data_IF_501742173608
#
_entry.id   IF_501742173608
#
_cell.length_a   1.000
_cell.length_b   1.000
_cell.length_c   1.000
_cell.angle_alpha   90.00
_cell.angle_beta   90.00
_cell.angle_gamma   90.00
#
_symmetry.space_group_name_H-M   'P 1'
#
loop_
_entity.id
_entity.type
_entity.pdbx_description
1 polymer ?
#
# COMPACT_ATOMS: atom_id res chain seq x y z
N UNK A 1 3.19 55.88 -53.47
CA UNK A 1 2.67 56.64 -52.43
C UNK A 1 2.16 55.64 -51.49
N UNK A 2 3.12 55.56 -50.80
CA UNK A 2 3.32 54.90 -49.01
C UNK A 2 1.91 55.35 -48.32
N UNK A 3 0.89 54.37 -48.00
CA UNK A 3 -0.31 55.12 -47.16
C UNK A 3 0.25 54.89 -45.96
N UNK A 4 0.74 55.92 -45.13
CA UNK A 4 1.22 55.76 -43.88
C UNK A 4 0.16 55.66 -43.09
N UNK A 5 -0.48 54.79 -42.78
CA UNK A 5 -1.81 54.35 -41.74
C UNK A 5 -1.30 55.08 -40.60
N UNK A 6 -2.02 55.70 -39.65
CA UNK A 6 -1.61 56.19 -38.13
C UNK A 6 -2.01 54.20 -37.32
N UNK A 7 -1.19 53.95 -36.72
CA UNK A 7 -1.53 53.16 -35.50
C UNK A 7 -2.79 52.68 -34.52
N UNK A 8 -2.95 53.73 -34.39
CA UNK A 8 -4.38 53.80 -33.84
C UNK A 8 -6.05 53.68 -34.69
N UNK A 9 -5.45 53.90 -35.85
CA UNK A 9 -6.51 54.02 -37.00
C UNK A 9 -6.76 52.52 -37.28
N UNK A 10 -5.86 51.25 -37.39
CA UNK A 10 -5.30 50.20 -37.46
C UNK A 10 -5.70 49.66 -36.35
N UNK A 11 -5.83 49.87 -34.97
CA UNK A 11 -6.03 49.33 -34.12
C UNK A 11 -7.57 49.66 -33.58
N UNK A 12 -8.13 50.43 -34.13
CA UNK A 12 -9.63 50.63 -34.13
C UNK A 12 -10.81 49.83 -35.20
N UNK A 13 -9.97 49.88 -36.38
CA UNK A 13 -10.08 48.76 -37.66
C UNK A 13 -10.33 47.40 -36.88
N UNK A 14 -9.14 46.87 -36.36
CA UNK A 14 -9.39 45.67 -35.96
C UNK A 14 -10.41 45.00 -34.96
N UNK A 15 -10.42 46.26 -34.16
CA UNK A 15 -11.64 45.94 -32.91
C UNK A 15 -12.80 45.70 -33.73
N UNK A 16 -13.23 46.66 -34.63
CA UNK A 16 -14.22 46.94 -35.59
C UNK A 16 -14.64 45.35 -36.42
N UNK A 17 -13.17 45.17 -36.90
CA UNK A 17 -13.53 43.49 -37.49
C UNK A 17 -13.65 42.51 -36.52
N UNK A 18 -13.15 42.15 -35.29
CA UNK A 18 -13.94 41.54 -34.42
C UNK A 18 -14.85 41.61 -33.77
N UNK A 19 -15.42 42.70 -33.67
CA UNK A 19 -16.59 42.58 -32.89
C UNK A 19 -17.39 42.02 -33.86
N UNK A 20 -17.39 42.39 -35.62
CA UNK A 20 -18.00 41.67 -36.38
C UNK A 20 -17.78 40.13 -36.77
N UNK A 21 -16.96 39.56 -36.46
CA UNK A 21 -16.84 38.08 -36.75
C UNK A 21 -17.13 37.85 -35.11
N UNK A 22 -17.37 38.54 -34.17
CA UNK A 22 -17.83 37.72 -33.02
C UNK A 22 -19.29 37.54 -32.85
N UNK A 23 -19.93 38.80 -33.51
CA UNK A 23 -21.57 38.62 -34.02
C UNK A 23 -21.62 37.57 -35.04
N UNK A 24 -20.98 37.56 -35.56
CA UNK A 24 -21.66 36.26 -36.74
C UNK A 24 -21.28 34.77 -35.78
N UNK A 25 -20.32 34.74 -35.10
CA UNK A 25 -19.94 33.58 -34.49
C UNK A 25 -20.90 33.23 -33.11
N UNK A 26 -21.60 34.14 -32.74
CA UNK A 26 -23.00 33.86 -32.00
C UNK A 26 -24.03 34.08 -32.96
N UNK A 27 -23.93 34.28 -33.75
CA UNK A 27 -25.39 33.95 -35.24
C UNK A 27 -25.00 32.52 -35.12
N UNK A 28 -23.97 31.97 -35.60
CA UNK A 28 -23.44 30.45 -36.10
C UNK A 28 -24.12 29.64 -34.92
N UNK A 29 -23.70 29.66 -33.41
CA UNK A 29 -23.66 29.30 -32.44
C UNK A 29 -25.21 28.92 -32.10
N UNK A 30 -26.13 30.13 -32.26
CA UNK A 30 -27.79 30.43 -32.31
C UNK A 30 -28.52 29.43 -33.11
N UNK A 31 -28.17 29.42 -34.37
CA UNK A 31 -28.15 28.59 -35.84
C UNK A 31 -28.13 27.22 -34.98
N UNK A 32 -27.08 26.36 -34.74
CA UNK A 32 -26.89 25.43 -34.52
C UNK A 32 -27.19 24.74 -32.84
N UNK A 33 -27.66 25.67 -32.15
CA UNK A 33 -28.40 25.36 -30.50
C UNK A 33 -27.47 25.18 -29.70
N UNK A 34 -26.10 25.63 -29.96
CA UNK A 34 -24.77 25.17 -29.38
C UNK A 34 -24.13 26.25 -28.34
N UNK A 35 -24.48 26.10 -26.99
CA UNK A 35 -23.76 26.91 -25.58
C UNK A 35 -22.52 27.35 -25.57
N UNK A 36 -21.56 27.70 -26.08
CA UNK A 36 -20.32 28.64 -26.14
C UNK A 36 -19.89 28.13 -24.83
N UNK A 37 -20.84 28.56 -23.84
CA UNK A 37 -20.02 29.06 -22.32
C UNK A 37 -20.79 27.69 -21.22
N UNK A 38 -21.41 26.78 -21.83
CA UNK A 38 -21.94 25.59 -21.18
C UNK A 38 -20.62 25.10 -20.10
N UNK A 39 -19.48 25.31 -20.79
CA UNK A 39 -18.40 24.13 -20.02
C UNK A 39 -18.11 25.38 -19.13
N UNK A 40 -17.48 26.45 -19.28
CA UNK A 40 -17.63 27.79 -17.74
C UNK A 40 -18.76 27.65 -16.73
N UNK A 41 -20.32 27.38 -17.60
CA UNK A 41 -21.37 27.57 -16.89
C UNK A 41 -21.23 26.15 -15.55
N UNK A 42 -20.86 25.01 -15.88
CA UNK A 42 -20.34 23.55 -15.45
C UNK A 42 -19.40 23.85 -14.74
N UNK A 43 -18.29 24.50 -15.35
CA UNK A 43 -16.82 24.73 -14.05
C UNK A 43 -17.88 25.77 -13.15
N UNK A 44 -18.09 26.68 -12.83
CA UNK A 44 -18.90 28.20 -11.51
C UNK A 44 -19.68 26.56 -11.21
N UNK A 45 -20.13 25.71 -11.69
CA UNK A 45 -21.09 24.97 -10.76
C UNK A 45 -20.30 23.98 -10.06
N UNK A 46 -19.48 23.08 -10.56
CA UNK A 46 -18.52 22.38 -9.90
C UNK A 46 -17.82 22.86 -8.85
N UNK A 47 -17.31 24.36 -9.31
CA UNK A 47 -16.79 25.35 -8.36
C UNK A 47 -17.25 25.86 -7.13
N UNK A 48 -18.79 25.55 -7.25
CA UNK A 48 -19.57 26.18 -5.94
C UNK A 48 -19.85 24.86 -5.23
N UNK A 49 -19.99 23.53 -5.54
CA UNK A 49 -20.11 22.55 -5.10
C UNK A 49 -18.67 22.12 -4.42
N UNK A 50 -17.57 22.48 -5.09
CA UNK A 50 -16.29 22.05 -4.23
C UNK A 50 -16.51 22.86 -2.96
N UNK A 51 -15.94 23.90 -3.02
CA UNK A 51 -16.28 25.09 -1.75
C UNK A 51 -17.58 24.60 -0.72
N UNK A 52 -18.51 24.36 -1.33
CA UNK A 52 -19.74 23.66 0.05
C UNK A 52 -19.09 22.17 0.73
N UNK A 53 -18.42 21.21 -0.48
CA UNK A 53 -17.65 19.88 -0.11
C UNK A 53 -16.16 20.16 0.94
N UNK A 54 -15.47 21.13 0.82
CA UNK A 54 -14.92 22.10 1.70
C UNK A 54 -14.88 22.28 2.55
N UNK A 55 -16.05 22.71 2.76
CA UNK A 55 -16.55 23.61 4.05
C UNK A 55 -17.47 22.82 4.98
N UNK A 56 -18.01 21.76 4.34
CA UNK A 56 -17.72 20.73 5.30
C UNK A 56 -17.08 19.89 5.74
N UNK A 57 -15.51 19.79 5.66
CA UNK A 57 -14.63 18.76 5.63
C UNK A 57 -13.81 19.99 6.73
N UNK A 58 -13.50 21.08 6.12
CA UNK A 58 -12.60 21.61 7.14
C UNK A 58 -13.98 22.19 8.69
N UNK A 59 -14.89 21.68 8.80
CA UNK A 59 -16.46 21.55 9.71
C UNK A 59 -15.38 19.91 10.42
N UNK A 60 -15.42 19.26 9.78
CA UNK A 60 -14.67 17.98 10.60
C UNK A 60 -13.82 18.19 11.02
N UNK A 61 -12.90 18.71 10.21
CA UNK A 61 -11.30 19.13 10.81
C UNK A 61 -11.36 19.63 11.99
N UNK A 62 -12.39 20.61 12.06
CA UNK A 62 -12.81 21.79 13.03
C UNK A 62 -12.64 21.03 14.41
N UNK A 63 -13.81 19.73 14.25
CA UNK A 63 -14.66 19.29 15.71
C UNK A 63 -13.63 18.39 15.87
N UNK A 64 -12.89 17.69 14.98
CA UNK A 64 -12.81 16.31 15.25
C UNK A 64 -11.09 16.28 15.47
N UNK A 65 -10.16 17.43 14.69
CA UNK A 65 -9.09 17.51 14.47
C UNK A 65 -7.98 16.37 14.12
N UNK A 66 -7.32 16.79 13.68
CA UNK A 66 -6.64 16.03 12.35
C UNK A 66 -6.21 14.52 12.75
N UNK A 67 -5.58 14.32 14.22
CA UNK A 67 -5.09 13.31 14.57
C UNK A 67 -6.56 12.35 14.38
N UNK A 68 -7.53 12.76 14.85
CA UNK A 68 -9.06 11.71 14.68
C UNK A 68 -9.06 11.26 13.62
N UNK A 69 -9.15 12.29 12.84
CA UNK A 69 -9.22 12.38 10.96
C UNK A 69 -8.26 10.97 10.49
N UNK A 70 -7.06 11.03 10.96
CA UNK A 70 -5.72 10.44 10.27
C UNK A 70 -6.34 8.59 11.43
N UNK A 71 -6.26 8.73 11.92
CA UNK A 71 -6.59 7.65 12.88
C UNK A 71 -7.80 6.82 12.72
N UNK A 72 -9.12 7.24 12.09
CA UNK A 72 -10.41 6.36 12.14
C UNK A 72 -10.11 6.12 10.56
N UNK A 73 -9.06 6.18 9.67
CA UNK A 73 -8.97 5.66 8.45
C UNK A 73 -9.14 4.22 8.20
N UNK A 74 -9.61 3.50 7.72
CA UNK A 74 -10.02 2.11 7.81
C UNK A 74 -8.53 1.21 7.15
N UNK A 75 -7.90 0.33 7.84
CA UNK A 75 -6.71 0.08 8.05
C UNK A 75 -6.78 -1.64 7.40
N UNK A 76 -7.94 -2.19 8.14
CA UNK A 76 -8.24 -3.52 7.59
C UNK A 76 -8.36 -3.89 6.12
N UNK A 77 -7.96 -5.06 5.75
CA UNK A 77 -7.96 -5.65 4.70
C UNK A 77 -7.92 -7.14 4.95
N UNK A 78 -8.58 -7.68 3.67
CA UNK A 78 -9.09 -9.02 4.32
C UNK A 78 -7.64 -9.90 3.35
N UNK A 79 -7.67 -9.10 2.35
CA UNK A 79 -6.33 -9.41 1.00
C UNK A 79 -4.84 -9.67 2.30
N UNK A 80 -4.68 -8.86 3.22
CA UNK A 80 -3.46 -8.61 4.05
C UNK A 80 -3.33 -9.35 5.17
N UNK A 81 -4.30 -10.17 5.69
CA UNK A 81 -4.67 -11.39 6.24
C UNK A 81 -3.70 -12.59 6.31
N UNK A 82 -2.69 -12.87 7.06
CA UNK A 82 -1.95 -13.97 7.46
C UNK A 82 -1.94 -14.96 8.03
N UNK A 83 -2.64 -16.16 7.55
CA UNK A 83 -2.77 -17.30 7.89
C UNK A 83 -1.56 -17.99 8.18
N UNK A 84 -1.19 -18.40 9.37
CA UNK A 84 0.16 -19.30 9.72
C UNK A 84 -0.37 -20.89 10.12
N UNK A 85 -0.49 -22.14 9.63
CA UNK A 85 -0.96 -23.08 9.50
C UNK A 85 0.07 -24.53 9.60
N UNK A 86 0.86 -23.99 9.00
CA UNK A 86 1.99 -24.88 9.12
C UNK A 86 3.20 -25.34 10.43
N UNK A 87 2.73 -25.62 11.12
CA UNK A 87 3.42 -25.89 12.46
C UNK A 87 3.76 -27.07 12.27
N UNK A 88 3.12 -28.22 11.27
CA UNK A 88 4.02 -29.58 11.08
C UNK A 88 5.53 -29.56 10.53
N UNK A 89 5.49 -28.42 9.80
CA UNK A 89 6.90 -28.57 8.77
C UNK A 89 7.66 -27.29 9.91
N UNK A 90 7.66 -26.55 10.62
CA UNK A 90 8.16 -26.13 11.88
C UNK A 90 8.76 -26.62 12.96
N UNK A 91 8.09 -27.93 13.14
CA UNK A 91 8.59 -28.22 14.53
C UNK A 91 9.45 -29.67 13.41
N UNK A 92 9.38 -29.91 12.41
CA UNK A 92 10.85 -30.56 12.03
C UNK A 92 11.99 -29.68 12.03
N UNK A 93 11.97 -28.45 11.36
CA UNK A 93 12.51 -27.63 11.34
C UNK A 93 13.48 -26.98 12.45
N UNK A 94 12.96 -26.80 13.72
CA UNK A 94 13.03 -26.51 14.89
C UNK A 94 14.08 -27.83 15.39
N UNK A 95 13.79 -29.24 15.28
CA UNK A 95 14.00 -30.70 15.65
C UNK A 95 15.49 -30.62 15.08
N UNK A 96 15.64 -30.43 13.46
CA UNK A 96 16.89 -30.75 13.57
C UNK A 96 17.64 -29.04 13.30
N UNK A 97 17.08 -28.23 13.52
CA UNK A 97 17.95 -27.08 14.24
C UNK A 97 18.63 -27.62 15.49
N UNK A 98 17.72 -28.22 15.85
CA UNK A 98 18.51 -28.17 17.79
C UNK A 98 19.70 -29.31 17.51
N UNK A 99 19.35 -29.73 17.06
CA UNK A 99 20.18 -31.42 16.59
C UNK A 99 21.36 -30.90 16.06
N UNK A 100 21.75 -29.95 14.82
CA UNK A 100 22.98 -29.37 14.65
C UNK A 100 23.57 -28.30 15.66
N UNK A 101 23.30 -27.35 16.18
CA UNK A 101 23.34 -26.97 17.08
C UNK A 101 23.90 -27.51 18.47
N UNK A 102 23.53 -28.49 19.02
CA UNK A 102 24.08 -29.43 19.39
C UNK A 102 25.42 -30.00 19.29
N UNK A 103 25.46 -30.76 17.84
CA UNK A 103 26.60 -31.29 17.30
C UNK A 103 28.25 -30.39 16.88
N UNK A 104 27.47 -28.96 17.05
CA UNK A 104 28.49 -27.98 16.53
C UNK A 104 28.74 -27.90 17.63
N UNK A 105 28.15 -27.82 18.94
CA UNK A 105 28.58 -27.34 20.21
C UNK A 105 27.97 -25.68 20.28
N UNK A 106 26.77 -25.51 19.93
CA UNK A 106 26.39 -23.97 19.57
C UNK A 106 25.60 -23.96 21.14
N UNK A 107 24.73 -25.68 21.85
CA UNK A 107 24.21 -25.56 22.74
C UNK A 107 24.42 -26.76 23.38
N UNK A 108 25.11 -26.64 24.29
CA UNK A 108 25.35 -27.84 25.52
C UNK A 108 24.30 -27.49 26.24
N UNK A 109 24.41 -29.09 27.11
CA UNK A 109 22.93 -29.48 27.81
C UNK A 109 22.52 -28.97 28.84
N UNK A 110 23.22 -27.74 29.96
CA UNK A 110 23.43 -27.23 30.80
C UNK A 110 22.29 -25.64 30.48
N UNK A 111 22.40 -25.67 29.31
CA UNK A 111 21.44 -24.46 28.68
C UNK A 111 19.42 -24.28 28.96
N UNK A 112 19.47 -23.61 29.47
CA UNK A 112 18.17 -23.32 29.57
C UNK A 112 17.08 -23.24 28.50
N UNK A 113 17.61 -22.84 27.23
CA UNK A 113 17.32 -22.73 25.83
C UNK A 113 16.78 -24.10 25.56
N UNK A 114 17.82 -25.34 26.04
CA UNK A 114 17.64 -26.34 25.16
C UNK A 114 16.19 -26.97 25.55
N UNK A 115 16.11 -26.94 26.88
CA UNK A 115 14.71 -27.16 27.58
C UNK A 115 13.88 -26.64 27.09
N UNK A 116 13.68 -25.35 26.74
CA UNK A 116 12.42 -24.57 26.41
C UNK A 116 12.32 -24.68 24.66
N UNK A 117 13.05 -25.06 23.55
CA UNK A 117 12.72 -25.91 22.55
C UNK A 117 12.29 -27.19 22.18
N UNK A 118 12.85 -28.25 23.55
CA UNK A 118 12.19 -28.86 23.77
C UNK A 118 11.08 -29.43 24.13
N UNK A 119 10.29 -28.27 25.24
CA UNK A 119 9.08 -28.49 25.40
C UNK A 119 8.55 -28.13 23.92
N UNK A 120 8.63 -27.01 22.82
CA UNK A 120 8.11 -26.40 21.54
C UNK A 120 8.03 -27.96 20.94
N UNK A 121 9.06 -28.48 20.99
CA UNK A 121 9.01 -29.76 19.94
C UNK A 121 8.15 -30.59 20.30
N UNK A 122 7.57 -30.72 21.84
CA UNK A 122 7.22 -31.84 22.20
C UNK A 122 5.55 -31.41 22.24
N UNK A 123 5.34 -29.75 22.55
CA UNK A 123 4.02 -29.21 21.96
C UNK A 123 3.40 -29.27 20.72
N UNK A 124 4.39 -29.56 20.12
CA UNK A 124 3.85 -29.83 18.46
C UNK A 124 4.52 -31.40 17.80
N UNK A 125 4.26 -32.52 18.50
CA UNK A 125 4.27 -33.82 18.22
C UNK A 125 3.96 -34.40 17.85
N UNK A 126 3.82 -35.15 16.43
CA UNK A 126 2.98 -35.87 15.59
C UNK A 126 3.36 -37.35 15.26
N UNK A 127 2.77 -38.58 15.21
CA UNK A 127 3.61 -39.72 14.85
C UNK A 127 4.70 -39.70 13.71
N UNK A 128 4.60 -38.56 12.73
CA UNK A 128 5.57 -38.36 11.69
C UNK A 128 6.76 -37.47 12.14
N UNK A 129 6.72 -36.82 13.52
CA UNK A 129 8.15 -35.93 13.37
C UNK A 129 8.47 -37.02 14.36
N UNK A 130 7.76 -37.88 15.13
CA UNK A 130 8.84 -39.06 16.14
C UNK A 130 9.37 -39.79 14.91
N UNK A 131 8.67 -40.55 13.98
CA UNK A 131 9.74 -40.81 13.06
C UNK A 131 10.84 -40.44 12.54
N UNK A 132 10.59 -39.12 11.97
CA UNK A 132 11.68 -38.53 11.91
C UNK A 132 13.18 -37.99 12.53
N UNK A 133 12.10 -38.16 13.86
CA UNK A 133 13.74 -37.31 14.52
C UNK A 133 14.30 -38.94 15.17
N UNK A 134 13.96 -40.15 15.00
CA UNK A 134 13.95 -41.61 15.20
C UNK A 134 15.01 -41.59 14.24
N UNK A 135 14.69 -41.84 12.95
CA UNK A 135 15.67 -41.74 11.62
C UNK A 135 16.97 -40.88 12.17
N UNK A 136 16.76 -39.88 12.40
CA UNK A 136 18.28 -38.88 12.77
C UNK A 136 18.78 -39.52 13.56
N UNK A 137 18.20 -39.82 14.39
CA UNK A 137 19.43 -40.28 15.83
C UNK A 137 19.64 -41.47 15.55
N UNK A 138 18.84 -42.39 15.19
CA UNK A 138 20.13 -43.93 14.97
C UNK A 138 21.17 -43.91 13.38
N UNK A 139 21.00 -42.88 12.47
CA UNK A 139 22.01 -42.65 11.56
C UNK A 139 22.86 -41.63 12.39
N UNK A 140 22.93 -40.83 13.37
CA UNK A 140 23.95 -40.34 14.07
C UNK A 140 25.91 -41.03 14.63
N UNK A 141 26.70 -40.74 13.54
CA UNK A 141 27.69 -41.32 13.91
C UNK A 141 28.40 -40.69 15.05
N UNK A 142 28.12 -41.36 16.34
CA UNK A 142 28.66 -42.05 17.36
C UNK A 142 30.19 -41.70 17.65
N UNK A 143 30.66 -42.15 16.21
CA UNK A 143 32.65 -42.01 16.62
C UNK A 143 32.87 -41.20 16.22
N UNK A 144 32.34 -39.79 15.83
CA UNK A 144 32.82 -38.65 15.19
C UNK A 144 33.50 -37.55 16.41
N UNK A 145 32.64 -37.66 17.73
CA UNK A 145 32.96 -36.98 18.87
C UNK A 145 32.09 -36.97 20.07
N UNK A 146 32.55 -36.25 21.19
CA UNK A 146 31.89 -36.17 22.48
C UNK A 146 30.19 -35.24 21.64
N UNK A 147 30.91 -34.57 21.34
CA UNK A 147 29.08 -33.61 20.62
C UNK A 147 28.21 -34.60 19.81
N UNK A 148 28.50 -35.79 19.07
CA UNK A 148 27.62 -36.67 18.56
C UNK A 148 27.28 -37.91 19.31
N UNK A 149 27.49 -37.69 20.52
CA UNK A 149 27.29 -38.85 21.83
C UNK A 149 25.91 -38.26 22.36
N UNK A 150 25.74 -36.69 22.34
CA UNK A 150 25.40 -36.13 22.81
C UNK A 150 23.51 -35.29 22.10
N UNK A 151 24.07 -35.55 20.90
CA UNK A 151 22.67 -35.35 20.28
C UNK A 151 22.10 -36.77 19.74
#
# INVERSE_FOLDING_TARGET
AGMMMDPAAIDALTKDQRALFKQQLELFARYLKMDLRSGDKAAITSQKSEKVLQAQLDLWTAEHGDFYAAGIEPVFSPLKARTYDSSWNWARQDALSMYYDIIFGRLQVVDREIVSQCIRIMNRSNPKLLDFAQYHIDNCPTDRGETYKLA
#
